data_IF_643865155500
#
_entry.id   IF_643865155500
#
_cell.length_a   1.000
_cell.length_b   1.000
_cell.length_c   1.000
_cell.angle_alpha   90.00
_cell.angle_beta   90.00
_cell.angle_gamma   90.00
#
_symmetry.space_group_name_H-M   'P 1'
#
loop_
_entity.id
_entity.type
_entity.pdbx_description
1 polymer ?
#
# COMPACT_ATOMS: atom_id res chain seq x y z
N UNK A 1 -38.23 -7.79 -16.56
CA UNK A 1 -37.75 -7.92 -18.15
C UNK A 1 -36.10 -7.25 -17.94
N UNK A 2 -35.24 -7.70 -18.37
CA UNK A 2 -33.99 -7.24 -18.37
C UNK A 2 -34.11 -6.60 -19.41
N UNK A 3 -34.14 -5.17 -19.34
CA UNK A 3 -34.41 -4.51 -20.80
C UNK A 3 -32.94 -4.81 -21.77
N UNK A 4 -31.70 -5.32 -21.66
CA UNK A 4 -30.32 -5.79 -22.59
C UNK A 4 -30.48 -6.91 -22.29
N UNK A 5 -31.69 -7.90 -21.79
CA UNK A 5 -30.95 -9.10 -22.33
C UNK A 5 -31.02 -9.46 -23.55
N UNK A 6 -30.15 -10.58 -24.18
CA UNK A 6 -29.00 -11.26 -23.28
C UNK A 6 -27.63 -10.40 -23.37
N UNK A 7 -27.58 -8.97 -23.16
CA UNK A 7 -26.05 -8.67 -22.84
C UNK A 7 -25.97 -7.83 -21.08
N UNK A 8 -24.60 -8.18 -20.67
CA UNK A 8 -24.33 -7.56 -19.52
C UNK A 8 -23.01 -6.66 -19.83
N UNK A 9 -23.14 -5.62 -19.22
CA UNK A 9 -22.29 -4.44 -18.73
C UNK A 9 -21.79 -4.15 -17.76
N UNK A 10 -20.21 -3.83 -17.97
CA UNK A 10 -19.77 -3.65 -16.34
C UNK A 10 -18.85 -2.94 -16.27
N UNK A 11 -18.86 -1.69 -15.53
CA UNK A 11 -18.05 -0.66 -15.46
C UNK A 11 -17.05 -0.95 -14.89
N UNK A 12 -16.01 -0.09 -14.98
CA UNK A 12 -14.50 -0.26 -15.05
C UNK A 12 -13.90 1.12 -15.30
N UNK A 13 -13.10 1.67 -14.37
CA UNK A 13 -12.30 2.36 -14.03
C UNK A 13 -10.79 2.34 -14.14
N UNK A 14 -10.11 3.13 -15.62
CA UNK A 14 -8.80 2.85 -16.25
C UNK A 14 -8.41 4.05 -15.29
N UNK A 15 -6.52 3.75 -15.21
CA UNK A 15 -6.14 4.81 -14.63
C UNK A 15 -4.54 4.53 -15.52
N UNK A 16 -4.01 5.75 -15.75
CA UNK A 16 -2.90 5.47 -16.75
C UNK A 16 -1.90 6.44 -16.16
N UNK A 17 -0.98 6.24 -16.11
CA UNK A 17 0.54 7.11 -15.58
C UNK A 17 1.48 6.80 -16.33
N UNK A 18 2.25 7.79 -17.28
CA UNK A 18 3.49 7.76 -17.99
C UNK A 18 4.26 8.88 -17.34
N UNK A 19 5.60 9.05 -18.37
CA UNK A 19 6.32 10.08 -18.30
C UNK A 19 6.97 10.58 -17.01
N UNK A 20 7.15 12.33 -16.90
CA UNK A 20 7.93 12.59 -15.61
C UNK A 20 6.64 12.87 -14.81
N UNK A 21 6.48 13.09 -13.80
CA UNK A 21 5.52 13.31 -12.51
C UNK A 21 5.85 14.84 -12.09
N UNK A 22 7.05 15.10 -12.23
CA UNK A 22 7.36 16.56 -12.79
C UNK A 22 7.88 17.08 -13.73
N UNK A 23 8.29 17.69 -14.34
CA UNK A 23 8.86 18.31 -15.39
C UNK A 23 10.26 19.13 -14.81
N UNK A 24 11.49 18.65 -15.04
CA UNK A 24 13.09 19.67 -14.90
C UNK A 24 12.48 20.67 -15.26
N UNK A 25 13.05 21.95 -14.37
CA UNK A 25 13.45 23.36 -14.39
C UNK A 25 14.98 23.81 -14.02
N UNK A 26 15.20 25.02 -14.01
CA UNK A 26 16.74 25.25 -13.39
C UNK A 26 17.12 25.17 -12.48
N UNK A 27 15.98 25.10 -11.21
CA UNK A 27 16.33 24.44 -9.99
C UNK A 27 16.14 22.94 -9.35
N UNK A 28 15.33 22.52 -10.49
CA UNK A 28 15.23 20.74 -10.17
C UNK A 28 15.08 19.97 -11.17
N UNK A 29 15.44 19.00 -11.05
CA UNK A 29 15.77 17.90 -12.04
C UNK A 29 14.16 17.46 -12.27
N UNK A 30 14.29 16.94 -13.59
CA UNK A 30 12.90 15.92 -13.35
C UNK A 30 12.71 14.95 -13.08
N UNK A 31 11.45 14.48 -12.35
CA UNK A 31 10.81 13.79 -11.56
C UNK A 31 10.52 12.55 -12.42
N UNK A 32 10.61 11.16 -12.84
CA UNK A 32 10.22 10.32 -13.77
C UNK A 32 8.86 9.68 -12.07
N UNK A 33 7.90 9.25 -12.73
CA UNK A 33 6.68 8.55 -12.37
C UNK A 33 7.03 6.92 -12.18
N UNK A 34 6.92 6.30 -11.03
CA UNK A 34 7.05 5.05 -10.61
C UNK A 34 5.64 4.28 -10.47
N UNK A 35 5.86 3.05 -10.15
CA UNK A 35 4.87 2.65 -9.88
C UNK A 35 4.02 3.12 -8.65
N UNK A 36 4.88 3.60 -7.62
CA UNK A 36 4.36 3.57 -6.39
C UNK A 36 2.82 5.01 -6.44
N UNK A 37 3.52 6.03 -7.26
CA UNK A 37 2.60 6.68 -7.85
C UNK A 37 1.22 6.35 -8.29
N UNK A 38 1.06 5.39 -8.87
CA UNK A 38 0.24 4.99 -9.79
C UNK A 38 -0.77 4.12 -8.16
N UNK A 39 0.14 3.35 -7.27
CA UNK A 39 -0.21 2.92 -6.10
C UNK A 39 -1.22 3.80 -5.67
N UNK A 40 -0.51 5.20 -4.88
CA UNK A 40 -0.67 5.84 -4.12
C UNK A 40 -2.41 6.71 -4.56
N UNK A 41 -2.00 7.05 -5.94
CA UNK A 41 -3.85 6.92 -6.91
C UNK A 41 -4.69 5.93 -6.99
N UNK A 42 -4.70 4.88 -6.73
CA UNK A 42 -5.71 3.76 -6.25
C UNK A 42 -5.79 3.93 -4.75
N UNK A 43 -4.74 3.71 -4.03
CA UNK A 43 -4.87 4.15 -2.87
C UNK A 43 -6.16 5.35 -2.46
N UNK A 44 -5.56 6.26 -3.40
CA UNK A 44 -6.44 7.47 -2.55
C UNK A 44 -7.97 7.28 -3.42
N UNK A 45 -8.14 6.67 -4.47
CA UNK A 45 -9.41 6.35 -4.78
C UNK A 45 -10.06 5.16 -4.10
N UNK A 46 -9.50 4.33 -3.71
CA UNK A 46 -10.47 3.43 -2.70
C UNK A 46 -10.40 4.02 -1.51
N UNK A 47 -9.67 4.79 -0.98
CA UNK A 47 -10.05 5.38 0.83
C UNK A 47 -11.24 6.79 0.24
N UNK A 48 -11.54 7.08 -1.17
CA UNK A 48 -12.36 8.41 -1.14
C UNK A 48 -13.85 8.09 -1.08
N UNK A 49 -13.51 6.61 -1.26
CA UNK A 49 -14.86 5.43 -1.70
C UNK A 49 -15.38 4.79 0.01
N UNK A 50 -14.75 5.03 0.73
CA UNK A 50 -14.88 5.16 2.02
C UNK A 50 -13.95 2.87 2.17
N UNK A 51 -13.57 2.78 1.52
CA UNK A 51 -12.36 1.22 0.99
C UNK A 51 -11.25 1.56 1.78
N UNK A 52 -10.39 1.70 3.47
CA UNK A 52 -9.70 2.15 3.70
C UNK A 52 -8.69 0.86 4.39
N UNK A 53 -9.73 -0.36 4.09
CA UNK A 53 -9.24 -1.64 4.11
C UNK A 53 -9.10 -2.58 3.63
N UNK A 54 -8.66 -2.22 2.11
CA UNK A 54 -8.09 -3.21 0.66
C UNK A 54 -6.88 -3.30 1.04
N UNK A 55 -6.70 -4.44 0.96
CA UNK A 55 -5.47 -5.77 0.62
C UNK A 55 -4.91 -5.67 -0.88
N UNK A 56 -3.56 -5.24 -0.61
CA UNK A 56 -2.71 -5.83 -1.78
C UNK A 56 -1.93 -6.77 -1.91
N UNK A 57 -2.00 -7.43 -2.80
CA UNK A 57 -1.10 -8.52 -2.77
C UNK A 57 -0.63 -8.94 -4.46
N UNK A 58 0.87 -9.05 -4.52
CA UNK A 58 1.24 -9.82 -5.86
C UNK A 58 0.35 -10.76 -6.82
N UNK A 59 -0.12 -10.46 -7.70
CA UNK A 59 -0.66 -10.72 -8.95
C UNK A 59 0.08 -11.89 -9.94
N UNK A 60 -0.39 -13.06 -10.14
CA UNK A 60 0.24 -13.39 -11.37
C UNK A 60 -0.04 -12.89 -12.48
N UNK A 61 1.10 -12.87 -13.27
CA UNK A 61 0.82 -12.36 -14.73
C UNK A 61 0.89 -13.48 -15.80
N UNK A 62 0.16 -14.02 -16.47
CA UNK A 62 0.03 -15.08 -17.40
C UNK A 62 1.10 -14.53 -19.00
N UNK A 63 1.37 -15.22 -19.39
CA UNK A 63 1.50 -14.68 -20.77
C UNK A 63 1.06 -14.44 -21.65
N UNK A 64 0.91 -13.01 -22.17
CA UNK A 64 -0.20 -12.37 -23.03
C UNK A 64 -0.68 -10.93 -22.03
N UNK A 65 -0.66 -11.38 -21.41
CA UNK A 65 -1.21 -10.03 -20.06
C UNK A 65 -0.57 -9.11 -20.23
N UNK A 66 -1.60 -7.67 -20.16
CA UNK A 66 -1.22 -6.35 -20.26
C UNK A 66 0.03 -5.93 -19.14
N UNK A 67 -0.06 -6.66 -18.26
CA UNK A 67 0.98 -6.63 -17.25
C UNK A 67 2.22 -7.46 -17.06
N UNK A 68 3.55 -6.67 -17.19
CA UNK A 68 5.01 -7.64 -16.91
C UNK A 68 4.86 -7.93 -15.04
N UNK A 69 4.25 -6.96 -14.23
CA UNK A 69 4.15 -7.36 -12.66
C UNK A 69 2.94 -6.54 -12.24
N UNK A 70 1.94 -6.92 -11.61
CA UNK A 70 0.73 -6.42 -10.82
C UNK A 70 0.72 -6.68 -9.33
N UNK A 71 -0.17 -6.14 -8.94
CA UNK A 71 -0.82 -5.71 -7.23
C UNK A 71 -2.48 -6.45 -7.80
N UNK A 72 -2.84 -7.03 -6.82
CA UNK A 72 -4.26 -7.37 -6.48
C UNK A 72 -4.69 -6.45 -6.02
N UNK A 73 -5.89 -5.64 -6.04
CA UNK A 73 -6.24 -5.36 -4.76
C UNK A 73 -7.78 -5.88 -4.24
N UNK A 74 -7.97 -6.24 -3.51
CA UNK A 74 -8.87 -7.19 -3.00
C UNK A 74 -9.68 -6.52 -1.41
N UNK A 75 -10.86 -7.16 -1.05
CA UNK A 75 -11.43 -6.80 0.52
C UNK A 75 -10.71 -7.79 1.44
N UNK A 76 -11.13 -7.70 3.13
CA UNK A 76 -10.46 -8.30 3.76
C UNK A 76 -11.14 -9.18 3.25
N UNK A 77 -12.71 -9.85 2.81
CA UNK A 77 -13.50 -10.92 2.31
C UNK A 77 -12.79 -11.54 0.98
N UNK A 78 -11.65 -10.95 0.08
CA UNK A 78 -11.12 -11.54 -1.18
C UNK A 78 -11.47 -11.36 -2.03
N UNK A 79 -13.02 -10.12 -2.00
CA UNK A 79 -13.67 -9.91 -3.36
C UNK A 79 -12.78 -8.90 -4.41
N UNK A 80 -12.42 -9.35 -5.01
CA UNK A 80 -11.49 -8.63 -6.38
C UNK A 80 -11.74 -6.72 -6.60
N UNK A 81 -11.22 -6.17 -6.09
CA UNK A 81 -11.28 -4.87 -6.39
C UNK A 81 -10.93 -3.97 -7.76
N UNK A 82 -9.90 -4.74 -8.18
CA UNK A 82 -8.92 -4.35 -9.68
C UNK A 82 -7.33 -5.01 -9.43
N UNK A 83 -6.81 -4.26 -10.25
CA UNK A 83 -5.84 -4.57 -10.75
C UNK A 83 -4.69 -3.34 -10.98
N UNK A 84 -3.34 -2.98 -10.65
CA UNK A 84 -2.72 -2.76 -10.63
C UNK A 84 -0.93 -2.68 -11.38
N UNK A 85 -0.01 -2.62 -12.58
CA UNK A 85 0.64 -2.95 -12.33
C UNK A 85 1.51 -1.57 -13.48
N UNK A 86 2.65 -2.07 -13.63
CA UNK A 86 3.46 -2.37 -14.99
C UNK A 86 3.35 -3.08 -16.70
N UNK A 87 2.96 -1.99 -17.31
CA UNK A 87 2.42 -2.63 -18.26
C UNK A 87 3.63 -3.28 -19.13
N UNK A 88 3.42 -3.94 -20.06
CA UNK A 88 4.47 -5.36 -20.26
C UNK A 88 4.94 -4.67 -21.76
N UNK A 89 6.25 -5.09 -22.24
CA UNK A 89 6.68 -4.18 -23.52
C UNK A 89 6.11 -4.85 -24.67
N UNK A 90 5.56 -5.57 -24.46
CA UNK A 90 4.28 -6.31 -26.32
C UNK A 90 3.82 -4.92 -26.16
N UNK A 91 2.44 -5.06 -25.36
CA UNK A 91 1.54 -4.03 -25.82
C UNK A 91 2.28 -1.79 -25.83
N UNK A 92 3.42 -2.08 -25.03
CA UNK A 92 3.87 -1.19 -25.35
C UNK A 92 4.36 -0.71 -27.16
N UNK A 93 5.19 -1.72 -27.64
CA UNK A 93 5.67 -1.79 -28.54
C UNK A 93 4.48 -1.37 -29.96
N UNK A 94 3.40 -2.40 -29.58
CA UNK A 94 2.10 -2.27 -30.47
C UNK A 94 1.31 -0.69 -31.05
N UNK A 95 1.94 -0.17 -29.60
CA UNK A 95 1.18 1.00 -29.45
C UNK A 95 2.54 2.71 -30.14
N UNK A 96 3.44 1.85 -29.65
CA UNK A 96 4.53 3.09 -30.36
C UNK A 96 4.87 3.73 -28.97
N UNK A 97 4.71 3.22 -27.71
CA UNK A 97 4.58 3.83 -26.20
C UNK A 97 6.34 3.74 -25.98
N UNK A 98 7.21 4.83 -25.54
CA UNK A 98 8.33 4.59 -25.10
C UNK A 98 8.24 5.24 -23.48
N UNK A 99 9.13 4.58 -23.20
CA UNK A 99 9.27 4.15 -21.53
C UNK A 99 8.37 3.53 -20.65
N UNK A 100 7.96 3.18 -19.26
CA UNK A 100 7.04 2.89 -18.64
C UNK A 100 6.04 3.45 -18.75
N UNK A 101 4.93 2.72 -18.60
CA UNK A 101 3.84 3.01 -18.50
C UNK A 101 3.04 2.07 -17.26
N UNK A 102 2.48 2.63 -16.22
CA UNK A 102 1.47 2.48 -15.21
C UNK A 102 0.23 2.10 -15.32
N UNK A 103 -0.61 1.38 -15.55
CA UNK A 103 -1.84 0.90 -15.43
C UNK A 103 -2.57 0.32 -14.32
N UNK A 104 -3.79 1.10 -14.06
CA UNK A 104 -4.79 0.40 -13.06
C UNK A 104 -6.15 0.23 -13.66
N UNK A 105 -6.79 -1.10 -13.39
CA UNK A 105 -8.13 -1.16 -14.04
C UNK A 105 -8.87 -1.70 -12.63
N UNK A 106 -10.47 -0.72 -11.90
CA UNK A 106 -10.21 -1.34 -10.99
C UNK A 106 -11.98 -1.34 -11.68
N UNK A 107 -12.60 -2.64 -10.49
CA UNK A 107 -14.07 -3.33 -10.89
C UNK A 107 -15.21 -1.48 -9.93
N UNK A 108 -15.15 -0.82 -11.29
CA UNK A 108 -16.09 0.23 -10.59
C UNK A 108 -17.79 -0.15 -9.99
N UNK A 109 -18.26 -1.09 -10.64
CA UNK A 109 -19.42 -1.69 -9.66
C UNK A 109 -19.19 -1.97 -8.97
N UNK A 110 -18.28 -3.28 -8.32
CA UNK A 110 -18.25 -3.45 -7.41
C UNK A 110 -17.31 -2.64 -5.70
N UNK A 111 -17.02 -1.68 -6.45
CA UNK A 111 -16.08 -0.24 -5.36
C UNK A 111 -17.67 0.46 -5.10
N UNK A 112 -18.46 0.79 -6.16
CA UNK A 112 -19.54 2.06 -6.01
C UNK A 112 -20.93 0.98 -5.28
N UNK A 113 -20.84 -0.45 -5.49
CA UNK A 113 -21.72 -1.13 -4.84
C UNK A 113 -21.32 -1.26 -2.98
N UNK A 114 -19.92 -1.41 -2.81
CA UNK A 114 -19.53 -1.02 -1.47
C UNK A 114 -19.41 0.38 -0.54
N UNK A 115 -19.01 1.31 -1.41
CA UNK A 115 -18.84 2.74 -0.96
C UNK A 115 -20.92 2.75 -0.63
N UNK A 116 -21.87 2.63 -1.75
CA UNK A 116 -23.07 3.01 -0.75
C UNK A 116 -23.48 2.27 0.05
N UNK A 117 -23.27 1.13 0.24
CA UNK A 117 -22.85 0.16 1.47
C UNK A 117 -22.23 0.85 3.17
N UNK A 118 -21.74 2.05 2.58
CA UNK A 118 -20.59 2.77 3.58
C UNK A 118 -21.12 4.12 4.18
N UNK A 119 -21.76 4.29 5.19
CA UNK A 119 -21.92 5.95 5.94
C UNK A 119 -21.05 6.31 6.42
N UNK A 120 -20.52 7.18 5.70
CA UNK A 120 -19.46 8.34 6.69
C UNK A 120 -20.01 8.67 7.77
N UNK A 121 -19.18 8.24 9.06
CA UNK A 121 -19.63 8.69 10.40
C UNK A 121 -18.39 10.06 11.12
N UNK A 122 -19.52 10.56 11.52
CA UNK A 122 -18.45 11.44 12.17
C UNK A 122 -17.93 11.18 13.63
N UNK A 123 -16.53 11.37 13.14
CA UNK A 123 -16.00 10.82 14.83
C UNK A 123 -15.21 12.49 14.76
N UNK A 124 -14.94 12.59 16.18
CA UNK A 124 -14.48 14.19 16.65
C UNK A 124 -12.82 13.68 16.65
N UNK A 125 -12.59 15.22 16.85
CA UNK A 125 -10.87 14.55 16.41
C UNK A 125 -10.22 14.65 18.02
N UNK A 126 -9.11 13.46 17.63
CA UNK A 126 -8.57 13.47 18.85
C UNK A 126 -8.01 14.23 19.66
N UNK A 127 -8.34 14.47 21.02
CA UNK A 127 -7.93 15.54 21.82
C UNK A 127 -6.30 14.77 22.51
N UNK A 128 -5.77 13.96 21.90
CA UNK A 128 -4.34 13.81 22.36
C UNK A 128 -3.10 13.92 21.57
N UNK A 129 -2.13 14.39 21.67
CA UNK A 129 -1.15 14.39 20.96
C UNK A 129 -0.99 12.78 20.53
N UNK A 130 -0.68 13.03 19.13
CA UNK A 130 0.47 11.24 18.93
C UNK A 130 1.61 11.18 19.41
N UNK A 131 2.22 10.20 19.46
CA UNK A 131 3.38 9.99 19.37
C UNK A 131 4.16 8.81 18.69
N UNK A 132 5.17 9.17 18.31
CA UNK A 132 6.24 8.96 16.75
C UNK A 132 7.30 7.89 17.68
N UNK A 133 7.43 6.82 17.03
CA UNK A 133 8.11 5.46 17.36
C UNK A 133 8.86 5.26 16.11
N UNK A 134 10.22 5.70 16.22
CA UNK A 134 10.99 4.49 14.83
C UNK A 134 11.58 3.32 15.73
N UNK A 135 11.80 2.70 14.58
CA UNK A 135 12.05 0.96 14.51
C UNK A 135 13.40 1.21 13.29
N UNK A 136 14.61 0.52 13.75
CA UNK A 136 15.38 -0.25 12.58
C UNK A 136 15.38 -1.88 12.41
N UNK A 137 14.94 -2.11 11.66
CA UNK A 137 14.96 -3.66 11.20
C UNK A 137 16.17 -4.25 10.61
N UNK A 138 16.66 -5.15 10.93
CA UNK A 138 17.07 -6.09 10.03
C UNK A 138 16.99 -7.23 9.39
N UNK A 139 16.27 -7.74 8.04
CA UNK A 139 15.24 -8.91 7.53
C UNK A 139 15.86 -9.39 6.32
N UNK A 140 16.06 -10.48 6.06
CA UNK A 140 15.71 -11.11 4.86
C UNK A 140 15.28 -10.16 4.20
N UNK A 141 15.86 -10.55 3.28
CA UNK A 141 15.19 -9.98 1.38
C UNK A 141 13.97 -10.31 1.25
N UNK A 142 14.06 -12.10 1.61
CA UNK A 142 12.28 -12.38 0.64
C UNK A 142 10.69 -11.66 1.65
N UNK A 143 11.11 -10.92 3.29
CA UNK A 143 10.34 -10.46 3.96
C UNK A 143 9.87 -9.10 3.10
N UNK A 144 8.81 -9.03 3.25
CA UNK A 144 7.91 -7.71 2.44
C UNK A 144 7.75 -6.89 3.88
N UNK A 145 7.37 -5.82 3.68
CA UNK A 145 6.61 -5.04 4.30
C UNK A 145 5.16 -4.71 4.46
N UNK A 146 4.43 -5.40 3.60
CA UNK A 146 3.54 -6.11 3.92
C UNK A 146 3.29 -6.87 5.24
N UNK A 147 4.13 -7.82 5.41
CA UNK A 147 4.23 -9.15 6.28
C UNK A 147 4.61 -8.22 7.87
N UNK A 148 6.00 -6.94 7.53
CA UNK A 148 6.06 -6.01 8.73
C UNK A 148 4.84 -5.53 8.93
N UNK A 149 3.95 -5.22 8.60
CA UNK A 149 3.23 -3.95 8.46
C UNK A 149 1.93 -4.74 9.56
N UNK A 150 1.70 -5.95 8.98
CA UNK A 150 0.81 -7.30 9.34
C UNK A 150 1.02 -7.40 10.85
N UNK A 151 2.48 -7.64 11.03
CA UNK A 151 2.64 -8.07 12.50
C UNK A 151 2.76 -6.79 13.53
N UNK A 152 3.27 -5.63 13.19
CA UNK A 152 2.83 -4.32 13.80
C UNK A 152 1.67 -4.37 14.26
N UNK A 153 0.87 -4.26 13.26
CA UNK A 153 -0.62 -3.85 13.47
C UNK A 153 -1.75 -4.75 13.98
N UNK A 154 -1.16 -5.61 14.40
CA UNK A 154 -1.34 -6.73 15.21
C UNK A 154 -1.05 -7.00 16.44
N UNK A 155 -0.47 -6.17 17.01
CA UNK A 155 0.08 -5.87 18.19
C UNK A 155 -1.05 -5.21 18.94
N UNK A 156 -1.09 -4.12 18.85
CA UNK A 156 -2.28 -2.87 19.43
C UNK A 156 -3.26 -2.22 18.46
N UNK A 157 -4.23 -2.98 18.36
CA UNK A 157 -5.19 -1.97 16.96
C UNK A 157 -5.40 -1.07 17.42
N UNK A 158 -5.73 -0.67 18.64
CA UNK A 158 -6.42 0.61 19.66
C UNK A 158 -5.67 1.78 19.23
N UNK A 159 -4.03 1.44 19.20
CA UNK A 159 -3.38 2.98 19.47
C UNK A 159 -2.58 3.00 18.45
N UNK A 160 -2.45 2.03 17.44
CA UNK A 160 -1.70 2.10 16.15
C UNK A 160 -2.30 2.90 15.40
N UNK A 161 -2.12 3.86 14.84
CA UNK A 161 -2.31 4.67 14.07
C UNK A 161 -2.01 4.48 12.43
N UNK A 162 -0.77 4.70 12.28
CA UNK A 162 0.12 4.47 11.15
C UNK A 162 1.14 3.73 11.36
N UNK A 163 2.02 3.19 10.47
CA UNK A 163 3.07 2.15 10.12
C UNK A 163 3.56 2.77 8.83
N UNK A 164 5.15 3.27 8.41
CA UNK A 164 5.65 4.19 7.59
C UNK A 164 7.00 3.92 7.45
N UNK A 165 7.16 2.99 6.19
CA UNK A 165 8.33 2.62 5.71
C UNK A 165 9.20 3.86 5.35
N UNK A 166 9.99 4.66 6.04
CA UNK A 166 10.73 5.89 5.02
C UNK A 166 12.30 5.64 4.65
N UNK A 167 12.62 4.42 5.25
CA UNK A 167 14.11 3.92 4.69
C UNK A 167 14.19 2.79 4.01
N UNK A 168 15.09 1.81 2.86
CA UNK A 168 15.25 1.13 2.59
C UNK A 168 17.10 0.78 2.39
N UNK A 169 17.66 -0.09 2.79
CA UNK A 169 18.87 0.13 2.65
C UNK A 169 18.94 -1.63 2.49
N UNK A 170 19.74 -1.37 1.20
CA UNK A 170 20.48 -3.25 0.27
C UNK A 170 21.88 -2.27 0.47
N UNK A 171 22.57 -2.50 1.06
CA UNK A 171 24.22 -2.46 0.38
C UNK A 171 25.23 -2.89 0.99
N UNK A 172 26.14 -3.33 0.79
CA UNK A 172 27.72 -4.23 1.32
C UNK A 172 27.75 -3.98 2.55
N UNK A 173 27.51 -3.01 3.48
CA UNK A 173 27.47 -2.95 4.98
C UNK A 173 26.53 -4.24 5.61
N UNK A 174 25.40 -4.59 4.88
CA UNK A 174 24.98 -5.89 5.66
C UNK A 174 25.49 -7.50 5.28
N UNK A 175 25.00 -8.20 6.04
CA UNK A 175 25.29 -9.85 5.23
C UNK A 175 24.75 -10.11 4.21
N UNK A 176 24.90 -10.80 3.56
CA UNK A 176 24.64 -10.84 2.45
C UNK A 176 23.37 -11.70 2.64
N UNK A 177 22.25 -11.96 1.55
CA UNK A 177 20.93 -11.98 1.96
C UNK A 177 19.97 -11.16 2.64
N UNK A 178 20.67 -10.07 3.47
CA UNK A 178 19.12 -9.04 4.49
C UNK A 178 19.89 -7.65 3.65
N UNK A 179 18.24 -6.86 4.34
CA UNK A 179 18.43 -6.10 3.95
C UNK A 179 17.83 -4.73 5.47
N UNK A 180 17.64 -3.96 5.52
CA UNK A 180 17.13 -3.18 6.78
C UNK A 180 16.41 -2.25 5.89
N UNK A 181 15.20 -2.00 6.82
CA UNK A 181 13.58 -1.72 6.94
C UNK A 181 13.97 0.15 8.12
N UNK A 182 13.69 0.83 7.95
CA UNK A 182 13.62 1.91 8.74
C UNK A 182 11.93 2.55 8.59
N UNK A 183 11.21 2.03 9.79
CA UNK A 183 10.02 2.23 9.91
C UNK A 183 9.61 3.42 10.67
N UNK A 184 8.05 4.36 10.81
CA UNK A 184 7.89 5.25 11.53
C UNK A 184 6.83 4.58 12.09
N UNK A 185 5.91 4.49 13.26
CA UNK A 185 4.82 4.74 14.34
C UNK A 185 4.71 5.60 14.92
N UNK A 186 3.44 5.83 14.46
CA UNK A 186 2.32 7.02 15.36
C UNK A 186 1.44 5.99 15.90
N UNK A 187 1.24 6.13 17.28
CA UNK A 187 0.82 5.87 18.13
C UNK A 187 -0.19 7.10 18.55
N UNK A 188 -1.17 6.59 18.91
CA UNK A 188 -2.55 7.74 19.39
C UNK A 188 -3.72 6.96 20.25
N UNK A 189 -4.42 7.45 21.64
CA UNK A 189 -5.43 7.35 21.95
C UNK A 189 -6.39 8.32 21.88
N UNK A 190 -7.45 8.36 21.63
CA UNK A 190 -8.19 9.65 21.24
C UNK A 190 -8.90 10.13 22.72
N UNK A 191 -8.93 9.80 23.47
CA UNK A 191 -9.45 10.31 24.72
C UNK A 191 -8.06 10.22 25.86
N UNK A 192 -7.29 9.63 25.82
CA UNK A 192 -6.15 9.79 27.06
C UNK A 192 -4.90 9.77 26.58
N UNK A 193 -3.73 10.40 27.20
CA UNK A 193 -2.33 10.87 26.87
C UNK A 193 -1.80 9.66 27.16
N UNK A 194 -1.08 9.00 26.42
CA UNK A 194 -0.55 7.57 26.19
C UNK A 194 0.83 7.60 27.43
N UNK A 195 1.06 7.11 28.60
CA UNK A 195 2.21 6.75 29.52
C UNK A 195 2.98 6.32 28.77
N UNK A 196 4.39 6.41 29.34
CA UNK A 196 5.93 6.14 28.63
C UNK A 196 5.94 4.27 28.68
N UNK A 197 5.32 4.03 29.98
CA UNK A 197 5.72 3.12 30.68
C UNK A 197 4.13 1.78 29.54
N UNK A 198 3.44 2.50 29.07
CA UNK A 198 2.33 1.63 28.29
C UNK A 198 3.03 1.31 26.61
N UNK A 199 3.52 2.56 26.19
CA UNK A 199 4.34 2.88 25.18
C UNK A 199 5.40 1.66 24.88
N UNK A 200 6.26 1.88 25.89
CA UNK A 200 7.20 0.94 25.95
C UNK A 200 7.47 -0.69 26.13
N UNK A 201 5.82 -0.97 26.46
CA UNK A 201 5.37 -2.35 26.50
C UNK A 201 4.64 -3.12 25.26
N UNK A 202 4.29 -1.78 24.30
CA UNK A 202 3.23 -1.59 23.45
C UNK A 202 4.83 -2.06 21.94
N UNK A 203 6.24 -1.25 22.56
CA UNK A 203 6.76 -1.53 21.31
C UNK A 203 8.00 -2.74 22.10
N UNK A 204 7.88 -3.22 23.07
CA UNK A 204 8.59 -4.78 23.40
C UNK A 204 7.54 -5.63 22.92
N UNK A 205 6.38 -5.82 22.89
CA UNK A 205 5.77 -6.41 22.36
C UNK A 205 5.76 -6.54 21.06
N UNK A 206 5.69 -5.38 20.01
CA UNK A 206 6.43 -5.35 18.55
C UNK A 206 7.43 -5.80 18.30
N UNK A 207 8.39 -5.51 18.67
CA UNK A 207 9.58 -6.24 18.38
C UNK A 207 9.80 -7.58 18.70
N UNK A 208 9.05 -7.85 20.21
CA UNK A 208 9.65 -9.37 20.14
C UNK A 208 8.62 -10.31 19.18
N UNK A 209 7.64 -9.31 18.54
CA UNK A 209 6.30 -10.55 16.82
C UNK A 209 7.60 -10.29 16.02
N UNK A 210 7.99 -9.09 16.09
CA UNK A 210 9.23 -8.86 14.51
C UNK A 210 10.05 -9.85 14.57
N UNK A 211 10.67 -10.17 15.70
CA UNK A 211 11.69 -11.07 15.86
C UNK A 211 11.45 -12.55 15.78
N UNK A 212 9.94 -12.55 16.36
CA UNK A 212 9.98 -14.32 16.32
C UNK A 212 9.04 -14.70 15.20
N UNK A 213 7.94 -13.90 14.46
CA UNK A 213 7.69 -14.27 13.05
C UNK A 213 8.32 -14.03 12.31
N UNK A 214 8.95 -13.04 11.72
CA UNK A 214 9.97 -12.37 10.75
C UNK A 214 11.02 -12.86 10.80
N UNK A 215 12.52 -13.12 11.96
CA UNK A 215 13.28 -13.24 12.12
C UNK A 215 14.34 -12.00 12.23
N UNK A 216 13.39 -10.69 12.82
CA UNK A 216 13.97 -9.36 12.63
C UNK A 216 14.95 -8.96 13.37
N UNK A 217 16.49 -8.26 13.29
CA UNK A 217 16.97 -7.96 14.59
C UNK A 217 16.77 -6.45 14.68
N UNK A 218 17.30 -6.11 15.76
CA UNK A 218 17.29 -4.40 15.83
C UNK A 218 18.29 -4.30 15.76
N UNK A 219 18.45 -2.66 14.99
CA UNK A 219 20.07 -1.76 14.01
C UNK A 219 19.92 -0.79 14.79
#
# INVERSE_FOLDING_TARGET
EAPLAPYTEKSRMGLWIAGAMRQGNWLRQSEETTFYDLRATVDSVLVRCGINDAVATVATCPEGSIFSQALAFTTVNGKLLGLAGVVAAEPLRRTDCKGPVYYAELDWDAISHIAASRNALYAPLPKTQPVVRDLSLLLDKAVTMAEVEAVVRAADKRILRSVELFDVYEGDKLPAGKKSYAITMTLQDDEKTLQDKYIERVMSKIINDLTHKLGAELR
#
